data_IF_102249204572
#
_entry.id   IF_102249204572
#
_cell.length_a   1.000
_cell.length_b   1.000
_cell.length_c   1.000
_cell.angle_alpha   90.00
_cell.angle_beta   90.00
_cell.angle_gamma   90.00
#
_symmetry.space_group_name_H-M   'P 1'
#
loop_
_entity.id
_entity.type
_entity.pdbx_description
1 polymer ?
#
# COMPACT_ATOMS: atom_id res chain seq x y z
N UNK A 1 -5.16 7.69 -2.97
CA UNK A 1 -5.75 7.43 -1.29
C UNK A 1 -5.32 7.58 -0.09
N UNK A 2 -5.98 8.37 0.84
CA UNK A 2 -5.14 8.46 1.99
C UNK A 2 -5.80 7.83 2.96
N UNK A 3 -4.31 7.79 3.99
CA UNK A 3 -4.36 7.06 5.37
C UNK A 3 -5.68 6.85 5.69
N UNK A 4 -6.37 7.86 5.82
CA UNK A 4 -7.93 7.71 6.50
C UNK A 4 -9.06 6.78 5.92
N UNK A 5 -8.71 7.04 4.38
CA UNK A 5 -9.49 6.07 3.63
C UNK A 5 -8.93 4.93 3.63
N UNK A 6 -7.29 4.18 3.27
CA UNK A 6 -7.29 2.96 3.85
C UNK A 6 -7.91 2.26 5.05
N UNK A 7 -7.71 3.51 6.49
CA UNK A 7 -8.34 2.99 7.55
C UNK A 7 -9.80 2.57 7.27
N UNK A 8 -10.71 3.19 6.89
CA UNK A 8 -12.22 3.38 6.52
C UNK A 8 -12.04 2.10 5.75
N UNK A 9 -11.37 1.63 4.50
CA UNK A 9 -11.57 0.42 4.19
C UNK A 9 -11.18 -0.94 4.98
N UNK A 10 -9.78 -0.73 5.68
CA UNK A 10 -9.75 -1.58 6.35
C UNK A 10 -10.82 -1.99 7.34
N UNK A 11 -11.55 -0.78 8.16
CA UNK A 11 -12.47 -1.75 9.08
C UNK A 11 -14.28 -2.28 8.66
N UNK A 12 -13.92 -1.46 7.36
CA UNK A 12 -15.11 -1.77 6.60
C UNK A 12 -15.27 -3.65 5.99
N UNK A 13 -13.84 -3.85 5.50
CA UNK A 13 -13.29 -5.09 5.44
C UNK A 13 -13.63 -6.10 6.54
N UNK A 14 -12.91 -5.92 7.71
CA UNK A 14 -13.17 -6.66 9.06
C UNK A 14 -14.28 -6.63 9.57
N UNK A 15 -15.42 -5.40 9.41
CA UNK A 15 -16.74 -5.72 9.50
C UNK A 15 -17.74 -6.60 8.75
N UNK A 16 -17.54 -6.99 7.62
CA UNK A 16 -17.34 -8.14 6.83
C UNK A 16 -16.95 -9.38 6.99
N UNK A 17 -15.80 -9.20 7.59
CA UNK A 17 -15.04 -10.51 7.33
C UNK A 17 -14.32 -10.71 9.50
N UNK A 18 -15.21 -10.16 10.35
CA UNK A 18 -14.57 -10.52 11.89
C UNK A 18 -13.75 -11.17 12.60
N UNK A 19 -13.51 -12.49 11.59
CA UNK A 19 -12.84 -13.95 11.90
C UNK A 19 -11.41 -13.87 11.32
N UNK A 20 -11.32 -13.33 9.81
CA UNK A 20 -10.43 -13.40 8.72
C UNK A 20 -8.95 -12.68 9.31
N UNK A 21 -7.80 -12.63 9.28
CA UNK A 21 -6.59 -11.64 8.83
C UNK A 21 -6.69 -11.75 7.76
N UNK A 22 -6.82 -10.35 7.76
CA UNK A 22 -6.67 -9.42 6.31
C UNK A 22 -5.47 -8.52 5.75
N UNK A 23 -4.48 -8.91 4.92
CA UNK A 23 -3.48 -8.56 4.76
C UNK A 23 -3.55 -7.57 3.59
N UNK A 24 -3.04 -6.58 3.59
CA UNK A 24 -3.00 -5.41 2.82
C UNK A 24 -1.76 -5.65 1.70
N UNK A 25 -2.45 -5.27 0.94
CA UNK A 25 -0.87 -5.91 -0.39
C UNK A 25 -1.33 -4.11 -1.38
N UNK A 26 -0.15 -4.24 -2.12
CA UNK A 26 0.33 -3.48 -3.10
C UNK A 26 0.88 -1.82 -3.09
N UNK A 27 0.36 -1.14 -3.68
CA UNK A 27 0.90 0.67 -3.25
C UNK A 27 0.51 1.09 -1.50
N UNK A 28 -0.82 0.61 -1.27
CA UNK A 28 -1.67 1.16 -0.23
C UNK A 28 -0.92 0.47 0.71
N UNK A 29 0.11 -0.54 1.12
CA UNK A 29 0.35 -1.02 2.21
C UNK A 29 1.56 -0.08 2.97
N UNK A 30 2.15 0.63 1.88
CA UNK A 30 3.02 1.80 2.43
C UNK A 30 2.50 2.86 3.42
N UNK A 31 1.31 2.86 3.45
CA UNK A 31 0.85 3.95 4.33
C UNK A 31 0.64 3.38 5.43
N UNK A 32 0.71 2.00 5.54
CA UNK A 32 0.76 1.86 7.56
C UNK A 32 1.98 1.88 7.93
N UNK A 33 3.23 1.80 7.30
CA UNK A 33 4.40 2.41 7.67
C UNK A 33 4.65 4.26 7.83
N UNK A 34 4.19 4.95 6.80
CA UNK A 34 4.01 6.06 6.58
C UNK A 34 2.92 6.95 6.15
N UNK A 35 2.58 6.79 7.35
CA UNK A 35 0.84 7.72 6.87
C UNK A 35 0.47 9.16 5.99
N UNK A 36 1.87 9.30 6.53
CA UNK A 36 2.23 10.69 5.49
C UNK A 36 2.56 10.46 4.30
N UNK A 37 2.53 9.59 3.59
CA UNK A 37 2.81 9.58 2.44
C UNK A 37 2.14 10.10 1.49
N UNK A 38 1.20 10.61 1.61
CA UNK A 38 0.23 11.67 0.21
C UNK A 38 0.69 12.84 0.13
N UNK A 39 1.10 13.45 1.43
CA UNK A 39 1.31 14.69 1.76
C UNK A 39 3.12 14.75 1.00
N UNK A 40 3.90 13.89 0.50
CA UNK A 40 5.01 13.89 -0.22
C UNK A 40 5.27 13.80 -0.96
N UNK A 41 3.93 13.28 -1.43
CA UNK A 41 4.16 12.56 -3.06
C UNK A 41 2.46 12.74 -3.33
N UNK A 42 2.25 13.43 -4.54
CA UNK A 42 0.99 13.08 -5.52
C UNK A 42 0.77 11.60 -6.43
N UNK A 43 1.48 11.20 -6.52
CA UNK A 43 1.40 9.80 -7.12
C UNK A 43 0.56 8.72 -5.97
N UNK A 44 0.38 8.86 -4.89
CA UNK A 44 -0.30 8.10 -3.74
C UNK A 44 -1.84 8.73 -3.73
N UNK A 45 -2.05 10.21 -4.39
CA UNK A 45 -3.63 10.36 -3.98
C UNK A 45 -4.36 10.12 -5.07
N UNK A 46 -3.36 9.81 -6.54
CA UNK A 46 -3.96 9.13 -7.42
C UNK A 46 -4.78 7.98 -7.36
N UNK A 47 -4.04 7.06 -6.48
CA UNK A 47 -4.74 5.36 -6.17
C UNK A 47 -6.04 5.31 -5.62
N UNK A 48 -6.69 5.07 -6.02
CA UNK A 48 -7.99 4.41 -5.77
C UNK A 48 -8.55 3.15 -5.42
N UNK A 49 -7.59 2.16 -5.16
CA UNK A 49 -7.71 0.92 -4.89
C UNK A 49 -7.00 0.72 -4.08
N UNK A 50 -6.84 -0.20 -2.92
CA UNK A 50 -6.20 -1.05 -1.82
C UNK A 50 -6.50 -2.56 -1.95
N UNK A 51 -5.66 -3.24 -2.37
CA UNK A 51 -5.45 -4.99 -2.27
C UNK A 51 -5.18 -5.51 -1.23
N UNK A 52 -6.28 -6.30 -0.97
CA UNK A 52 -6.47 -7.26 0.21
C UNK A 52 -6.25 -8.43 0.11
N UNK A 53 -5.68 -9.18 0.91
CA UNK A 53 -5.42 -10.81 0.94
C UNK A 53 -6.15 -11.46 2.52
N UNK A 54 -6.86 -12.48 2.48
CA UNK A 54 -8.29 -13.14 3.09
C UNK A 54 -6.65 -14.06 3.94
N UNK A 55 -6.24 -14.29 4.80
CA UNK A 55 -5.47 -15.73 5.20
C UNK A 55 -6.19 -15.95 6.91
N UNK A 56 -6.49 -17.02 6.15
CA UNK A 56 -7.02 -18.25 5.29
C UNK A 56 -7.70 -17.59 4.16
N UNK A 57 -7.96 -17.94 2.81
CA UNK A 57 -8.74 -17.97 1.88
C UNK A 57 -9.51 -18.80 1.78
N UNK A 58 -10.76 -17.65 1.80
CA UNK A 58 -12.21 -18.24 2.05
C UNK A 58 -12.96 -17.79 0.43
N UNK A 59 -12.97 -18.51 -0.69
CA UNK A 59 -13.89 -17.92 -1.40
C UNK A 59 -14.71 -17.19 -1.72
N UNK A 60 -16.10 -18.31 -0.95
CA UNK A 60 -17.06 -17.34 -0.59
C UNK A 60 -17.19 -15.98 0.44
N UNK A 61 -16.36 -15.68 1.36
CA UNK A 61 -15.97 -14.38 1.57
C UNK A 61 -15.24 -13.64 0.49
N UNK A 62 -14.21 -14.05 0.40
CA UNK A 62 -13.87 -13.13 -1.16
C UNK A 62 -14.52 -12.28 -2.53
N UNK A 63 -15.55 -13.60 -2.65
CA UNK A 63 -16.68 -12.87 -3.29
C UNK A 63 -17.95 -11.98 -2.81
N UNK A 64 -17.66 -12.25 -1.30
CA UNK A 64 -18.70 -10.84 -0.92
C UNK A 64 -17.99 -9.73 -0.58
N UNK A 65 -16.84 -9.78 -0.14
CA UNK A 65 -16.13 -8.66 0.22
C UNK A 65 -16.15 -7.78 -1.43
N UNK A 66 -15.35 -8.58 -2.51
CA UNK A 66 -15.39 -8.01 -4.04
C UNK A 66 -16.74 -7.25 -4.46
N UNK A 67 -17.88 -7.89 -4.40
CA UNK A 67 -19.15 -7.22 -4.54
C UNK A 67 -19.83 -6.26 -3.68
N UNK A 68 -19.23 -6.31 -2.73
CA UNK A 68 -19.50 -5.13 -1.05
C UNK A 68 -18.64 -3.77 -1.58
N UNK A 69 -17.30 -4.03 -1.66
CA UNK A 69 -16.11 -3.55 -1.57
C UNK A 69 -15.52 -2.61 -3.15
N UNK A 70 -15.83 -3.60 -3.91
CA UNK A 70 -14.81 -3.52 -5.12
C UNK A 70 -15.04 -2.57 -5.90
N UNK A 71 -14.77 -2.68 -7.24
CA UNK A 71 -14.91 -1.53 -8.05
C UNK A 71 -16.33 -1.16 -8.85
N UNK A 72 -17.22 -2.07 -8.66
CA UNK A 72 -18.53 -1.73 -9.47
C UNK A 72 -19.96 -2.04 -7.82
N UNK A 73 -18.93 -1.96 -6.90
CA UNK A 73 -20.29 -2.14 -5.59
C UNK A 73 -20.62 -0.39 -5.54
N UNK A 74 -22.17 -0.12 -4.59
CA UNK A 74 -22.82 0.82 -3.95
C UNK A 74 -21.63 1.67 -2.70
N UNK A 75 -20.34 0.56 -2.98
CA UNK A 75 -19.08 1.64 -1.82
C UNK A 75 -18.68 2.53 -2.81
N UNK A 76 -18.22 1.68 -4.00
CA UNK A 76 -17.34 2.75 -4.77
C UNK A 76 -18.05 3.83 -5.40
N UNK A 77 -19.48 3.42 -5.73
CA UNK A 77 -20.39 4.99 -6.15
C UNK A 77 -19.80 5.88 -5.13
N UNK A 78 -20.36 5.86 -3.50
CA UNK A 78 -20.34 6.61 -2.77
C UNK A 78 -18.78 7.27 -2.16
N UNK A 79 -17.93 6.29 -2.19
CA UNK A 79 -16.62 6.80 -1.30
C UNK A 79 -15.67 6.88 -2.42
N UNK A 80 -16.10 6.52 -3.70
CA UNK A 80 -14.55 7.06 -4.62
C UNK A 80 -13.45 5.96 -4.55
N UNK A 81 -13.14 5.22 -4.25
CA UNK A 81 -12.31 4.41 -3.31
C UNK A 81 -12.80 2.82 -3.14
N UNK A 82 -11.83 1.93 -3.62
CA UNK A 82 -12.56 0.57 -3.68
C UNK A 82 -11.38 -0.79 -2.95
N UNK A 83 -11.95 -1.94 -2.50
CA UNK A 83 -11.26 -3.00 -2.34
C UNK A 83 -10.82 -3.99 -3.64
N UNK A 84 -9.31 -4.20 -4.09
CA UNK A 84 -9.40 -4.97 -4.80
C UNK A 84 -9.03 -5.96 -4.17
N UNK A 85 -9.60 -7.67 -4.26
CA UNK A 85 -9.73 -9.12 -3.25
C UNK A 85 -8.91 -10.17 -3.98
N UNK A 86 -7.52 -9.74 -3.67
CA UNK A 86 -6.41 -10.45 -4.46
C UNK A 86 -6.30 -12.43 -3.75
N UNK A 87 -6.00 -13.05 -4.86
CA UNK A 87 -6.19 -14.62 -4.07
C UNK A 87 -4.60 -14.51 -3.89
N UNK A 88 -4.19 -15.79 -2.76
CA UNK A 88 -2.98 -15.87 -1.75
C UNK A 88 -1.94 -16.49 -2.77
N UNK A 89 -2.11 -16.48 -3.79
CA UNK A 89 -1.09 -17.03 -5.13
C UNK A 89 -0.15 -15.81 -5.31
N UNK A 90 -0.46 -14.62 -4.87
CA UNK A 90 0.25 -13.47 -4.48
C UNK A 90 1.73 -13.75 -3.88
N UNK A 91 1.10 -14.77 -2.43
CA UNK A 91 2.32 -14.85 -1.63
C UNK A 91 3.35 -15.77 -1.81
N UNK A 92 3.25 -16.47 -3.42
CA UNK A 92 4.42 -17.55 -3.71
C UNK A 92 5.43 -17.30 -4.09
N UNK A 93 5.38 -15.37 -4.58
CA UNK A 93 6.56 -14.84 -4.59
C UNK A 93 7.25 -14.19 -3.40
N UNK A 94 7.31 -14.48 -1.91
CA UNK A 94 7.66 -14.23 -0.93
C UNK A 94 8.16 -15.20 -0.39
N UNK A 95 9.40 -14.69 0.89
CA UNK A 95 9.72 -15.86 1.62
C UNK A 95 9.04 -16.07 2.48
N UNK A 96 9.46 -17.89 3.06
CA UNK A 96 8.40 -17.93 3.85
C UNK A 96 8.03 -17.48 4.99
N UNK A 97 9.01 -16.47 5.28
CA UNK A 97 9.08 -15.56 6.63
C UNK A 97 8.70 -14.48 6.60
N UNK A 98 8.21 -14.12 5.50
CA UNK A 98 7.06 -12.20 5.23
C UNK A 98 6.03 -12.33 6.29
N UNK A 99 5.86 -13.35 6.58
CA UNK A 99 4.30 -13.02 7.64
C UNK A 99 5.21 -12.70 9.22
N UNK A 100 6.25 -12.96 9.47
CA UNK A 100 6.89 -12.57 10.95
C UNK A 100 7.36 -11.12 10.91
N UNK A 101 7.02 -10.36 9.53
CA UNK A 101 7.51 -9.04 9.18
C UNK A 101 6.37 -8.50 8.68
N UNK A 102 4.85 -8.40 9.25
CA UNK A 102 3.78 -8.06 9.02
C UNK A 102 3.69 -6.66 9.60
N UNK A 103 3.12 -5.67 9.23
CA UNK A 103 2.89 -4.17 9.89
C UNK A 103 1.57 -4.23 10.15
N UNK A 104 1.18 -3.92 11.86
CA UNK A 104 0.20 -3.94 12.01
C UNK A 104 -0.59 -2.65 11.70
N UNK A 105 -1.89 -2.46 11.21
CA UNK A 105 -2.95 -1.12 10.75
C UNK A 105 -3.35 -0.81 11.97
N UNK A 106 -3.03 0.21 12.26
CA UNK A 106 -3.19 1.02 13.81
C UNK A 106 -5.02 1.14 13.76
N UNK A 107 -5.46 0.94 14.78
CA UNK A 107 -6.77 0.74 14.95
C UNK A 107 -7.80 -0.68 14.49
N UNK A 108 -7.14 -1.17 13.75
CA UNK A 108 -7.43 -2.63 12.82
C UNK A 108 -6.69 -3.85 13.41
N UNK A 109 -7.24 -4.54 14.48
CA UNK A 109 -6.66 -5.71 15.22
C UNK A 109 -5.83 -6.92 14.28
N UNK A 110 -6.74 -7.07 12.97
CA UNK A 110 -6.38 -7.82 12.43
C UNK A 110 -6.31 -7.44 10.67
N UNK A 111 -5.52 -6.56 10.67
CA UNK A 111 -5.34 -5.99 9.21
C UNK A 111 -3.84 -6.00 9.36
N UNK A 112 -3.08 -5.95 8.78
CA UNK A 112 -1.84 -6.39 8.21
C UNK A 112 -1.08 -6.22 7.20
N UNK A 113 -0.47 -4.96 7.28
CA UNK A 113 0.44 -4.21 5.80
C UNK A 113 1.69 -5.30 5.38
N UNK A 114 1.80 -5.26 4.45
CA UNK A 114 3.35 -6.14 4.07
C UNK A 114 4.48 -4.82 3.64
N UNK A 115 5.53 -5.24 4.96
CA UNK A 115 6.46 -4.37 4.66
C UNK A 115 6.92 -3.17 3.31
N UNK A 116 6.97 -2.43 2.96
CA UNK A 116 7.54 -1.34 1.64
C UNK A 116 8.88 -1.96 1.32
N UNK A 117 9.73 -3.08 1.94
CA UNK A 117 10.61 -3.36 1.01
C UNK A 117 10.22 -4.51 0.41
N UNK A 118 9.85 -5.38 0.86
CA UNK A 118 8.87 -6.73 0.39
C UNK A 118 7.91 -6.05 -1.06
N UNK A 119 7.37 -5.07 -1.03
CA UNK A 119 6.67 -4.53 -2.09
C UNK A 119 7.49 -4.32 -3.08
N UNK A 120 9.17 -3.45 -2.83
CA UNK A 120 9.49 -2.82 -3.43
C UNK A 120 10.33 -3.92 -4.24
N UNK A 121 10.62 -5.07 -3.85
CA UNK A 121 11.20 -6.24 -4.06
C UNK A 121 10.01 -7.03 -5.19
N UNK A 122 9.20 -7.03 -5.28
CA UNK A 122 7.83 -8.15 -5.68
C UNK A 122 7.44 -7.19 -7.12
N UNK A 123 7.48 -5.91 -7.08
CA UNK A 123 7.24 -4.94 -7.81
C UNK A 123 8.54 -4.84 -9.27
N UNK A 124 9.44 -4.92 -8.75
CA UNK A 124 10.98 -5.60 -9.20
C UNK A 124 10.86 -7.02 -10.03
N UNK A 125 10.18 -7.98 -9.16
CA UNK A 125 10.60 -9.00 -10.02
C UNK A 125 9.21 -8.98 -10.79
N UNK A 126 7.66 -8.58 -10.94
CA UNK A 126 6.83 -8.82 -11.36
C UNK A 126 6.76 -7.94 -12.94
N UNK A 127 7.99 -7.14 -13.08
CA UNK A 127 8.60 -6.62 -14.25
C UNK A 127 7.43 -5.43 -14.70
N UNK A 128 6.96 -4.72 -13.47
CA UNK A 128 5.29 -4.01 -13.78
C UNK A 128 6.25 -2.62 -13.50
N UNK A 129 6.39 -1.77 -14.30
CA UNK A 129 6.78 -0.18 -14.70
C UNK A 129 6.46 0.71 -13.92
N UNK A 130 5.75 0.88 -12.69
CA UNK A 130 5.25 1.67 -11.99
C UNK A 130 6.33 2.30 -10.91
N UNK A 131 6.99 3.30 -11.52
CA UNK A 131 8.12 3.92 -11.19
C UNK A 131 9.62 3.15 -10.72
N UNK A 132 10.24 3.13 -11.77
CA UNK A 132 11.50 3.35 -11.98
C UNK A 132 12.53 4.53 -12.10
N UNK A 133 11.23 5.72 -11.90
CA UNK A 133 11.97 6.60 -11.39
C UNK A 133 11.99 7.46 -10.25
N UNK A 134 10.96 6.62 -9.44
CA UNK A 134 10.88 7.52 -7.81
C UNK A 134 11.74 6.41 -7.04
N UNK A 135 11.68 5.25 -7.36
CA UNK A 135 12.37 4.17 -6.11
C UNK A 135 13.59 4.07 -6.08
N UNK A 136 14.26 4.87 -6.72
CA UNK A 136 15.92 4.62 -7.01
C UNK A 136 16.43 4.94 -5.61
N UNK A 137 16.02 4.23 -4.26
CA UNK A 137 17.04 4.75 -3.47
C UNK A 137 18.73 4.10 -3.29
N UNK A 138 19.24 5.08 -3.85
CA UNK A 138 20.79 5.13 -3.26
C UNK A 138 20.87 4.34 -1.88
N UNK A 139 21.93 3.21 -1.90
CA UNK A 139 21.73 2.96 -0.14
C UNK A 139 23.20 3.25 0.04
N UNK A 140 23.44 4.32 1.18
CA UNK A 140 24.55 4.10 2.30
C UNK A 140 24.58 2.93 3.30
N UNK A 141 25.39 2.76 3.70
CA UNK A 141 25.63 1.71 4.98
C UNK A 141 24.90 2.21 6.44
N UNK A 142 24.78 3.72 6.36
CA UNK A 142 24.38 4.34 7.82
C UNK A 142 22.90 5.33 7.77
N UNK A 143 22.03 3.93 7.86
CA UNK A 143 20.61 4.29 8.12
C UNK A 143 20.23 5.66 8.46
N UNK A 144 20.15 6.95 7.32
CA UNK A 144 19.32 7.82 7.25
C UNK A 144 19.17 8.44 6.18
N UNK A 145 17.69 8.04 5.59
CA UNK A 145 17.12 8.69 4.53
C UNK A 145 17.30 10.79 4.07
N UNK A 146 17.62 10.42 3.08
CA UNK A 146 17.42 12.09 2.38
C UNK A 146 16.80 12.02 1.11
N UNK A 147 15.63 12.12 1.34
CA UNK A 147 14.82 12.72 0.15
C UNK A 147 15.95 13.43 -1.20
N UNK A 148 15.93 12.67 -2.21
CA UNK A 148 16.61 12.77 -3.39
C UNK A 148 15.78 12.78 -4.60
N UNK A 149 14.84 13.61 -4.94
CA UNK A 149 13.92 13.80 -6.18
C UNK A 149 14.93 14.39 -7.47
N UNK A 150 14.80 13.10 -7.97
CA UNK A 150 15.43 13.68 -9.28
C UNK A 150 14.71 13.20 -10.55
N UNK A 151 13.63 14.06 -10.84
CA UNK A 151 12.58 14.42 -11.75
C UNK A 151 12.27 15.97 -11.93
N UNK A 152 12.73 16.71 -10.87
CA UNK A 152 12.59 18.66 -11.02
C UNK A 152 13.59 19.01 -12.12
N UNK A 153 13.53 18.43 -13.25
CA UNK A 153 14.22 19.56 -14.37
C UNK A 153 13.63 21.26 -14.43
N UNK A 154 13.96 21.90 -14.28
CA UNK A 154 13.89 23.07 -13.75
C UNK A 154 14.53 24.11 -12.82
N UNK A 155 15.74 24.20 -13.72
CA UNK A 155 16.89 25.33 -13.76
C UNK A 155 16.39 26.42 -12.13
N UNK A 156 15.97 26.51 -10.59
CA UNK A 156 16.27 27.35 -9.93
C UNK A 156 17.34 27.60 -9.01
N UNK A 157 18.04 27.83 -9.09
CA UNK A 157 19.37 28.49 -8.66
C UNK A 157 19.16 29.28 -7.12
N UNK A 158 18.87 28.11 -6.33
CA UNK A 158 18.67 29.19 -4.98
C UNK A 158 20.21 30.11 -4.10
N UNK A 159 20.31 31.18 -4.65
CA UNK A 159 21.57 31.59 -3.78
C UNK A 159 21.34 31.94 -2.49
N UNK A 160 22.14 31.35 -1.73
CA UNK A 160 22.49 31.78 -0.40
C UNK A 160 22.37 33.33 -0.17
N UNK A 161 21.67 33.94 0.39
CA UNK A 161 22.02 35.01 1.04
C UNK A 161 22.30 35.04 2.29
N UNK A 162 23.44 35.46 3.39
CA UNK A 162 24.18 35.86 4.30
C UNK A 162 24.56 34.48 5.01
N UNK A 163 25.88 34.54 4.84
CA UNK A 163 26.89 35.52 6.19
C UNK A 163 28.34 36.11 5.69
#
# INVERSE_FOLDING_TARGET
MRFSSLKHLAASVSAIAPEAHIVVFGSSSALCTHPNLPEVTNSYEQTLDADFILDPWDESLGNLLSETLGKDSGFFEHYKYYADIVRPAAFDNFPPDFRDRLVPLEGCPRVFALDPHYMAVAKLFAGRPKASGCWLFSWPPTGWIKPRCASCYGTRRWRRNGS
#
